data_IF_181506274664
#
_entry.id   IF_181506274664
#
_cell.length_a   1.000
_cell.length_b   1.000
_cell.length_c   1.000
_cell.angle_alpha   90.00
_cell.angle_beta   90.00
_cell.angle_gamma   90.00
#
_symmetry.space_group_name_H-M   'P 1'
#
loop_
_entity.id
_entity.type
_entity.pdbx_description
1 polymer ?
#
# COMPACT_ATOMS: atom_id res chain seq x y z
N UNK A 1 15.52 -7.67 -19.01
CA UNK A 1 15.85 -6.06 -20.43
C UNK A 1 16.16 -5.27 -19.39
N UNK A 2 17.29 -4.60 -19.53
CA UNK A 2 18.16 -4.05 -18.51
C UNK A 2 17.62 -2.79 -18.48
N UNK A 3 17.14 -1.65 -19.54
CA UNK A 3 16.33 -0.32 -19.66
C UNK A 3 15.42 -0.27 -18.16
N UNK A 4 14.33 -1.65 -18.46
CA UNK A 4 13.42 -1.48 -17.60
C UNK A 4 14.06 -1.98 -15.70
N UNK A 5 15.11 -2.45 -15.60
CA UNK A 5 15.84 -2.27 -14.27
C UNK A 5 16.07 -1.07 -13.98
N UNK A 6 17.08 -0.38 -14.83
CA UNK A 6 17.39 1.05 -14.56
C UNK A 6 16.27 2.27 -14.27
N UNK A 7 14.85 2.12 -14.89
CA UNK A 7 14.22 3.09 -15.16
C UNK A 7 13.22 3.10 -13.74
N UNK A 8 13.38 1.70 -13.23
CA UNK A 8 12.60 0.62 -11.90
C UNK A 8 12.93 1.39 -10.42
N UNK A 9 14.71 1.34 -10.62
CA UNK A 9 15.39 2.08 -9.88
C UNK A 9 15.08 3.06 -9.44
N UNK A 10 15.43 4.14 -10.89
CA UNK A 10 15.40 5.89 -11.02
C UNK A 10 14.07 6.24 -10.36
N UNK A 11 12.86 5.69 -10.38
CA UNK A 11 11.33 5.89 -9.53
C UNK A 11 12.03 5.48 -8.10
N UNK A 12 12.82 4.69 -7.41
CA UNK A 12 12.75 4.87 -5.88
C UNK A 12 13.74 5.61 -5.65
N UNK A 13 14.90 6.19 -6.82
CA UNK A 13 16.15 7.10 -6.37
C UNK A 13 15.52 8.54 -6.44
N UNK A 14 14.65 8.78 -7.34
CA UNK A 14 14.39 10.26 -7.27
C UNK A 14 13.03 10.43 -6.62
N UNK A 15 12.15 10.04 -5.34
CA UNK A 15 11.86 10.45 -4.62
C UNK A 15 12.49 11.06 -3.85
N UNK A 16 12.24 12.24 -3.12
CA UNK A 16 12.94 12.40 -2.01
C UNK A 16 12.54 12.15 -0.82
N UNK A 17 11.50 11.57 -0.71
CA UNK A 17 11.23 10.79 0.64
C UNK A 17 10.55 9.19 0.26
N UNK A 18 10.85 8.57 0.82
CA UNK A 18 10.33 6.92 1.01
C UNK A 18 9.85 6.77 2.61
N UNK A 19 8.75 6.23 2.41
CA UNK A 19 8.21 6.10 3.46
C UNK A 19 7.75 4.42 3.53
N UNK A 20 8.08 3.74 4.23
CA UNK A 20 7.85 1.69 4.44
C UNK A 20 6.84 1.74 5.54
N UNK A 21 5.65 1.71 4.93
CA UNK A 21 4.97 0.95 5.91
C UNK A 21 4.60 -0.34 6.19
N UNK A 22 4.33 -0.53 7.44
CA UNK A 22 4.41 -2.04 8.27
C UNK A 22 3.33 -2.11 9.13
N UNK A 23 3.17 -3.38 9.10
CA UNK A 23 1.67 -4.11 10.01
C UNK A 23 2.75 -4.63 11.05
N UNK A 24 2.20 -4.17 12.41
CA UNK A 24 2.47 -4.52 13.88
C UNK A 24 0.92 -5.29 14.31
N UNK A 25 1.56 -6.75 14.86
CA UNK A 25 0.25 -7.13 15.83
C UNK A 25 0.33 -6.42 17.12
N UNK A 26 1.41 -5.82 17.51
CA UNK A 26 1.59 -5.43 19.12
C UNK A 26 0.12 -4.12 19.78
N UNK A 27 -0.06 -4.82 20.66
CA UNK A 27 -1.20 -4.11 21.49
C UNK A 27 -2.67 -4.84 20.14
N UNK A 28 -2.83 -5.39 19.74
CA UNK A 28 -3.73 -6.45 19.30
C UNK A 28 -4.28 -7.47 19.88
N UNK A 29 -5.67 -7.79 19.61
CA UNK A 29 -6.27 -9.06 20.54
C UNK A 29 -5.62 -10.20 20.34
N UNK A 30 -4.92 -11.01 20.94
CA UNK A 30 -4.70 -12.69 20.70
C UNK A 30 -5.91 -13.48 21.16
N UNK A 31 -5.96 -13.98 19.88
CA UNK A 31 -6.52 -15.48 20.34
C UNK A 31 -5.92 -16.57 20.47
N UNK A 32 -6.45 -17.38 20.82
CA UNK A 32 -6.16 -19.27 20.86
C UNK A 32 -6.32 -19.72 19.57
N UNK A 33 -8.04 -19.11 19.22
CA UNK A 33 -8.83 -19.73 18.07
C UNK A 33 -8.18 -19.26 16.83
N UNK A 34 -7.51 -19.91 15.90
CA UNK A 34 -6.94 -19.90 14.51
C UNK A 34 -8.25 -18.62 14.05
N UNK A 35 -9.20 -18.83 13.65
CA UNK A 35 -10.03 -18.16 12.67
C UNK A 35 -10.38 -16.74 13.34
N UNK A 36 -10.02 -16.64 14.62
CA UNK A 36 -10.17 -15.60 14.81
C UNK A 36 -9.00 -14.51 14.86
N UNK A 37 -7.75 -15.40 14.85
CA UNK A 37 -6.89 -15.04 15.22
C UNK A 37 -6.42 -14.25 13.71
N UNK A 38 -7.25 -15.17 12.57
CA UNK A 38 -6.84 -14.91 11.15
C UNK A 38 -7.74 -13.34 10.62
N UNK A 39 -8.86 -12.94 11.37
CA UNK A 39 -9.75 -12.30 11.47
C UNK A 39 -9.07 -10.92 11.89
N UNK A 40 -8.51 -10.98 13.22
CA UNK A 40 -7.54 -9.74 13.66
C UNK A 40 -6.21 -9.37 12.53
N UNK A 41 -6.06 -10.30 11.97
CA UNK A 41 -4.93 -9.96 11.39
C UNK A 41 -5.50 -8.96 9.81
N UNK A 42 -6.24 -9.99 9.55
CA UNK A 42 -6.95 -9.18 8.14
C UNK A 42 -7.33 -7.27 8.22
N UNK A 43 -7.99 -7.76 9.72
CA UNK A 43 -8.57 -6.09 10.18
C UNK A 43 -7.47 -5.26 10.18
N UNK A 44 -6.11 -5.61 11.40
CA UNK A 44 -5.03 -4.54 10.78
C UNK A 44 -4.24 -5.13 9.81
N UNK A 45 -4.64 -5.49 8.44
CA UNK A 45 -4.12 -5.32 7.40
C UNK A 45 -5.29 -4.03 6.34
N UNK A 46 -6.37 -4.28 6.45
CA UNK A 46 -7.24 -3.43 6.60
C UNK A 46 -7.02 -1.76 6.95
N UNK A 47 -6.71 -1.73 8.05
CA UNK A 47 -6.46 -0.54 8.99
C UNK A 47 -5.23 -0.06 8.11
N UNK A 48 -3.99 -1.13 8.38
CA UNK A 48 -3.15 -0.13 7.50
C UNK A 48 -3.05 0.03 5.63
N UNK A 49 -4.15 -0.20 5.02
CA UNK A 49 -4.61 0.11 3.96
C UNK A 49 -5.34 1.19 3.97
N UNK A 50 -5.85 1.61 4.80
CA UNK A 50 -6.83 2.61 4.75
C UNK A 50 -5.52 4.09 5.16
N UNK A 51 -5.14 3.78 6.17
CA UNK A 51 -3.61 4.80 6.75
C UNK A 51 -2.99 5.03 5.30
N UNK A 52 -2.56 4.13 5.04
CA UNK A 52 -1.87 4.23 3.39
C UNK A 52 -2.35 5.41 2.36
N UNK A 53 -3.63 4.81 2.11
CA UNK A 53 -5.16 5.38 1.23
C UNK A 53 -5.53 6.99 2.23
N UNK A 54 -4.90 7.11 2.91
CA UNK A 54 -5.46 8.53 3.60
C UNK A 54 -4.09 9.54 3.39
N UNK A 55 -3.18 8.85 3.13
CA UNK A 55 -1.85 9.61 3.15
C UNK A 55 -1.40 9.74 1.68
N UNK A 56 -1.87 9.01 1.06
CA UNK A 56 -1.59 9.04 -0.44
C UNK A 56 -2.81 10.41 -0.87
N UNK A 57 -3.92 10.40 -0.41
CA UNK A 57 -5.04 11.93 -0.75
C UNK A 57 -4.28 12.79 0.12
N UNK A 58 -4.08 13.12 1.22
CA UNK A 58 -3.10 14.05 1.67
C UNK A 58 -1.98 14.76 0.92
N UNK A 59 -1.27 13.53 0.39
CA UNK A 59 -0.02 14.42 -0.18
C UNK A 59 -0.47 14.93 -1.68
N UNK A 60 -1.28 14.35 -2.34
CA UNK A 60 -2.24 15.25 -3.38
C UNK A 60 -2.72 16.41 -3.01
N UNK A 61 -3.34 16.24 -2.26
CA UNK A 61 -4.03 17.55 -1.60
C UNK A 61 -3.15 18.60 -1.30
N UNK A 62 -1.51 17.89 -0.98
CA UNK A 62 -0.64 19.20 -0.72
C UNK A 62 0.02 19.90 -1.93
N UNK A 63 -0.33 18.78 -3.46
CA UNK A 63 0.25 19.08 -4.64
C UNK A 63 1.48 18.17 -4.60
N UNK A 64 1.42 17.28 -4.35
CA UNK A 64 2.64 16.22 -4.04
C UNK A 64 2.26 14.76 -4.79
N UNK A 65 3.06 14.48 -5.36
CA UNK A 65 3.55 13.16 -6.33
C UNK A 65 3.47 12.30 -5.03
N UNK A 66 2.89 10.87 -5.47
CA UNK A 66 2.84 9.94 -4.43
C UNK A 66 2.63 8.29 -4.86
N UNK A 67 3.40 7.30 -4.47
CA UNK A 67 3.00 6.65 -5.48
C UNK A 67 2.93 4.96 -4.56
N UNK A 68 2.44 4.21 -4.06
CA UNK A 68 2.07 3.02 -3.60
C UNK A 68 3.00 2.01 -4.37
N UNK A 69 4.25 1.11 -3.68
CA UNK A 69 4.34 -0.47 -4.03
C UNK A 69 4.36 -1.27 -2.81
N UNK A 70 3.82 -2.54 -3.01
CA UNK A 70 3.96 -3.78 -2.53
C UNK A 70 5.01 -4.39 -2.53
N UNK A 71 6.23 -4.04 -3.19
CA UNK A 71 7.66 -4.72 -3.17
C UNK A 71 7.93 -5.30 -1.66
N UNK A 72 8.22 -4.54 -0.67
CA UNK A 72 8.59 -5.31 0.58
C UNK A 72 8.20 -6.14 0.89
N UNK A 73 6.58 -6.32 0.34
CA UNK A 73 5.97 -7.59 1.19
C UNK A 73 6.48 -8.97 0.61
N UNK A 74 6.92 -9.04 -0.93
CA UNK A 74 7.89 -9.95 -1.18
C UNK A 74 9.70 -10.49 -0.77
N UNK A 75 9.86 -8.90 -0.24
CA UNK A 75 11.42 -8.98 0.60
C UNK A 75 11.48 -8.58 1.94
N UNK A 76 10.71 -9.10 2.75
CA UNK A 76 10.61 -8.47 4.05
C UNK A 76 11.93 -9.28 4.70
N UNK A 77 12.90 -9.90 4.41
CA UNK A 77 14.14 -10.26 5.17
C UNK A 77 14.99 -9.12 4.88
N UNK A 78 15.24 -8.42 3.26
CA UNK A 78 16.13 -7.54 3.28
C UNK A 78 15.77 -6.54 3.51
N UNK A 79 14.37 -5.85 3.96
CA UNK A 79 13.97 -4.72 4.30
C UNK A 79 14.45 -4.70 5.42
N UNK A 80 13.89 -5.59 6.17
CA UNK A 80 13.72 -6.17 7.77
C UNK A 80 15.60 -5.41 8.06
N UNK A 81 16.34 -5.87 7.14
CA UNK A 81 17.69 -5.82 7.30
C UNK A 81 18.35 -4.32 7.34
N UNK A 82 17.65 -3.81 6.31
CA UNK A 82 18.34 -2.56 5.92
C UNK A 82 18.07 -1.83 6.84
N UNK A 83 16.54 -1.89 7.35
CA UNK A 83 15.77 -0.96 8.36
C UNK A 83 15.94 -0.84 9.48
N UNK A 84 16.65 -2.55 10.14
CA UNK A 84 16.66 -2.85 11.24
C UNK A 84 15.69 -3.50 12.25
N UNK A 85 14.37 -3.53 11.75
CA UNK A 85 13.02 -3.51 11.84
C UNK A 85 12.67 -5.32 12.47
N UNK A 86 12.12 -5.23 13.31
CA UNK A 86 12.51 -6.35 13.70
C UNK A 86 11.53 -7.83 13.79
N UNK A 87 11.34 -8.69 13.86
CA UNK A 87 11.17 -9.86 13.34
C UNK A 87 9.39 -9.89 13.50
N UNK A 88 8.90 -9.67 14.49
CA UNK A 88 7.75 -9.43 15.11
C UNK A 88 6.63 -8.00 14.34
N UNK A 89 7.22 -7.01 13.54
CA UNK A 89 6.67 -6.13 12.10
C UNK A 89 6.82 -6.85 11.07
N UNK A 90 5.94 -6.49 10.22
CA UNK A 90 6.33 -6.77 8.82
C UNK A 90 6.34 -5.70 7.89
N UNK A 91 7.02 -5.66 6.82
CA UNK A 91 7.18 -4.50 5.77
C UNK A 91 5.76 -4.62 5.16
N UNK A 92 4.80 -4.05 4.59
CA UNK A 92 4.06 -4.20 3.25
C UNK A 92 3.78 -3.35 2.41
N UNK A 93 4.63 -2.55 2.30
CA UNK A 93 4.21 -1.10 1.66
C UNK A 93 5.07 0.02 1.07
N UNK A 94 5.66 0.08 -0.22
CA UNK A 94 6.60 0.91 0.03
C UNK A 94 5.31 2.47 -0.68
N UNK A 95 5.87 3.84 -0.03
CA UNK A 95 5.33 4.86 -0.62
C UNK A 95 6.15 5.84 -0.93
N UNK A 96 6.42 6.17 -2.50
CA UNK A 96 7.35 7.13 -2.68
C UNK A 96 6.82 8.57 -2.47
N UNK A 97 7.29 9.45 -2.11
CA UNK A 97 6.77 11.02 -1.84
C UNK A 97 7.69 11.89 -2.95
N UNK A 98 6.98 12.96 -3.61
CA UNK A 98 7.66 14.05 -4.12
C UNK A 98 6.99 14.94 -4.95
N UNK A 99 7.27 15.97 -5.20
CA UNK A 99 7.18 16.91 -6.15
C UNK A 99 6.91 16.48 -7.82
N UNK A 100 5.76 16.10 -8.10
CA UNK A 100 5.75 15.56 -9.63
C UNK A 100 6.37 16.22 -10.66
N UNK A 101 7.22 15.66 -11.23
CA UNK A 101 7.83 16.47 -12.69
C UNK A 101 6.95 16.34 -13.83
N UNK A 102 5.96 15.35 -13.73
CA UNK A 102 4.99 15.69 -14.84
C UNK A 102 3.25 15.39 -14.00
N UNK A 103 2.14 15.41 -15.27
CA UNK A 103 1.18 15.37 -14.27
C UNK A 103 0.09 14.12 -16.04
N UNK A 104 0.78 12.71 -15.58
CA UNK A 104 0.22 12.03 -16.45
C UNK A 104 -2.06 12.29 -16.69
N UNK A 105 -2.01 11.70 -17.79
CA UNK A 105 -3.31 11.89 -17.73
C UNK A 105 -4.06 10.71 -16.68
N UNK A 106 -5.22 10.25 -16.35
CA UNK A 106 -5.38 9.39 -15.43
C UNK A 106 -5.98 8.29 -16.67
N UNK A 107 -5.24 6.75 -15.90
CA UNK A 107 -5.75 5.66 -16.55
C UNK A 107 -7.49 5.42 -16.92
N UNK A 108 -8.47 4.78 -18.06
CA UNK A 108 -9.26 4.47 -17.85
C UNK A 108 -9.52 3.35 -16.60
N UNK A 109 -10.88 4.69 -16.10
CA UNK A 109 -11.66 3.53 -15.02
C UNK A 109 -12.79 2.61 -15.59
N UNK A 110 -13.12 1.74 -14.98
CA UNK A 110 -14.59 0.95 -15.36
C UNK A 110 -15.65 1.61 -15.03
N UNK A 111 -17.02 1.61 -15.11
CA UNK A 111 -17.82 2.45 -14.79
C UNK A 111 -18.29 1.78 -13.05
N UNK A 112 -18.97 2.41 -12.60
CA UNK A 112 -19.64 1.78 -11.15
C UNK A 112 -20.55 0.62 -11.22
N UNK A 113 -21.41 0.82 -12.43
CA UNK A 113 -22.35 -0.30 -12.64
C UNK A 113 -21.21 -1.97 -12.75
N UNK A 114 -20.19 -1.99 -13.38
CA UNK A 114 -19.15 -2.97 -13.24
C UNK A 114 -18.31 -3.02 -11.54
N UNK A 115 -18.32 -2.70 -10.88
CA UNK A 115 -17.86 -2.77 -9.37
C UNK A 115 -19.09 -2.88 -8.22
N UNK A 116 -20.30 -1.63 -8.55
CA UNK A 116 -21.38 -1.50 -7.78
C UNK A 116 -22.37 -2.70 -7.47
N UNK A 117 -22.76 -3.25 -7.04
CA UNK A 117 -24.02 -4.27 -7.08
C UNK A 117 -25.23 -3.31 -5.97
N UNK A 118 -25.99 -3.36 -6.38
CA UNK A 118 -27.80 -2.74 -5.74
C UNK A 118 -28.09 -3.98 -4.97
N UNK A 119 -28.10 -4.26 -3.15
CA UNK A 119 -28.64 -5.08 -2.41
C UNK A 119 -28.14 -6.09 -2.43
N UNK A 120 -27.98 -7.13 -3.82
CA UNK A 120 -27.08 -8.55 -4.06
C UNK A 120 -26.12 -8.30 -4.55
N UNK A 121 -25.20 -9.22 -4.86
CA UNK A 121 -24.36 -9.90 -5.67
C UNK A 121 -24.88 -9.78 -6.94
N UNK A 122 -24.22 -9.01 -7.82
CA UNK A 122 -24.65 -9.25 -9.13
C UNK A 122 -25.39 -8.19 -10.10
N UNK A 123 -26.45 -7.72 -9.27
CA UNK A 123 -27.22 -7.10 -9.50
C UNK A 123 -26.77 -5.46 -9.76
N UNK A 124 -26.41 -4.85 -10.97
CA UNK A 124 -25.28 -3.93 -10.85
C UNK A 124 -26.26 -2.34 -10.62
N UNK A 125 -25.57 -1.49 -9.96
CA UNK A 125 -26.26 -0.13 -9.43
C UNK A 125 -25.89 0.45 -10.55
N UNK A 126 -27.38 0.96 -10.25
CA UNK A 126 -27.82 1.73 -11.66
C UNK A 126 -28.10 3.19 -11.40
#
# INVERSE_FOLDING_TARGET
>A
DEAKRIERRERFANAPLIIVACLSMDGMMAFADEQRQRIERDLVVESLAAAIQNMLLTAHGLGLGACWYCAPAFCKPTVRKMLRIPETVEPTALITIGYPAESPAAPPKKTLAEYCYADCWGKPLR
#
